data_IF_985124088786
#
_entry.id   IF_985124088786
#
_cell.length_a   1.000
_cell.length_b   1.000
_cell.length_c   1.000
_cell.angle_alpha   90.00
_cell.angle_beta   90.00
_cell.angle_gamma   90.00
#
_symmetry.space_group_name_H-M   'P 1'
#
loop_
_entity.id
_entity.type
_entity.pdbx_description
1 polymer ?
#
# COMPACT_ATOMS: atom_id res chain seq x y z
N UNK A 1 -15.38 -9.49 5.78
CA UNK A 1 -14.63 -10.65 5.60
C UNK A 1 -14.53 -11.34 6.47
N UNK A 2 -14.08 -12.90 6.33
CA UNK A 2 -14.15 -13.57 7.17
C UNK A 2 -12.62 -13.91 7.67
N UNK A 3 -11.58 -13.86 8.98
CA UNK A 3 -10.75 -13.96 8.77
C UNK A 3 -9.90 -14.75 8.24
N UNK A 4 -10.53 -15.88 8.33
CA UNK A 4 -9.66 -17.17 7.39
C UNK A 4 -9.43 -16.75 5.94
N UNK A 5 -10.49 -16.49 5.12
CA UNK A 5 -10.17 -15.57 3.90
C UNK A 5 -9.53 -14.46 3.65
N UNK A 6 -9.94 -13.58 5.28
CA UNK A 6 -8.46 -12.68 4.58
C UNK A 6 -7.29 -13.00 4.72
N UNK A 7 -6.60 -13.67 5.55
CA UNK A 7 -5.53 -14.74 5.56
C UNK A 7 -4.93 -15.17 4.08
N UNK A 8 -5.90 -15.78 3.88
CA UNK A 8 -5.50 -16.74 2.36
C UNK A 8 -5.06 -15.58 1.08
N UNK A 9 -6.29 -14.82 0.94
CA UNK A 9 -6.09 -13.48 0.31
C UNK A 9 -4.63 -12.87 0.64
N UNK A 10 -4.22 -12.43 1.74
CA UNK A 10 -2.77 -12.05 1.76
C UNK A 10 -1.93 -12.57 1.02
N UNK A 11 -2.19 -14.17 1.70
CA UNK A 11 -1.03 -14.45 1.03
C UNK A 11 -1.12 -15.22 -0.20
N UNK A 12 -2.06 -14.91 -1.15
CA UNK A 12 -1.92 -14.91 -2.58
C UNK A 12 -1.38 -13.61 -3.05
N UNK A 13 -1.58 -12.72 -2.37
CA UNK A 13 -1.35 -11.14 -3.57
C UNK A 13 0.33 -10.67 -2.44
N UNK A 14 0.48 -11.51 -1.60
CA UNK A 14 1.78 -11.33 -0.67
C UNK A 14 2.83 -11.07 -1.48
N UNK A 15 3.14 -10.97 -3.03
CA UNK A 15 4.45 -10.65 -3.93
C UNK A 15 4.31 -9.09 -4.14
N UNK A 16 3.21 -8.98 -4.29
CA UNK A 16 2.30 -7.54 -4.81
C UNK A 16 2.83 -6.61 -3.55
N UNK A 17 2.06 -7.15 -2.32
CA UNK A 17 2.24 -6.31 -1.32
C UNK A 17 4.02 -6.05 -0.58
N UNK A 18 4.76 -7.50 -1.18
CA UNK A 18 6.00 -6.88 -0.59
C UNK A 18 6.84 -5.79 -1.64
N UNK A 19 5.98 -5.71 -2.98
CA UNK A 19 6.69 -5.04 -3.89
C UNK A 19 6.21 -3.84 -3.20
N UNK A 20 5.28 -2.65 -3.16
CA UNK A 20 4.25 -2.34 -3.01
C UNK A 20 5.46 -1.33 -1.47
N UNK A 21 5.86 -2.28 -0.92
CA UNK A 21 6.26 -2.52 0.35
C UNK A 21 7.78 -1.23 0.62
N UNK A 22 8.87 -2.23 -0.67
CA UNK A 22 9.81 -1.74 -1.52
C UNK A 22 9.54 -0.24 -1.95
N UNK A 23 8.41 -0.07 -2.66
CA UNK A 23 8.11 1.31 -3.44
C UNK A 23 8.01 2.27 -2.47
N UNK A 24 7.43 1.71 -1.26
CA UNK A 24 6.67 2.77 -0.65
C UNK A 24 8.10 3.35 0.29
N UNK A 25 9.30 2.28 0.67
CA UNK A 25 10.17 2.89 1.65
C UNK A 25 11.24 3.60 0.90
N UNK A 26 11.37 2.65 -0.68
CA UNK A 26 12.33 4.20 -1.64
C UNK A 26 12.13 5.73 -1.51
N UNK A 27 10.20 5.52 -1.72
CA UNK A 27 9.72 7.10 -1.81
C UNK A 27 10.38 7.95 -0.41
N UNK A 28 9.95 7.08 0.20
CA UNK A 28 10.23 7.90 1.71
C UNK A 28 11.92 8.50 1.76
N UNK A 29 12.67 7.05 1.46
CA UNK A 29 14.30 7.45 1.47
C UNK A 29 14.66 8.00 0.65
N UNK A 30 14.19 8.68 -0.42
CA UNK A 30 14.39 9.61 -1.70
C UNK A 30 14.52 10.82 -0.92
N UNK A 31 13.56 11.04 -0.03
CA UNK A 31 13.92 12.36 0.25
C UNK A 31 13.93 12.48 1.66
N UNK A 32 15.03 11.66 2.33
CA UNK A 32 15.70 11.23 3.19
C UNK A 32 14.61 11.63 4.54
N UNK A 33 13.60 11.17 4.73
CA UNK A 33 12.69 11.13 5.51
C UNK A 33 12.94 10.49 6.43
N UNK A 34 12.91 10.61 8.29
CA UNK A 34 12.89 10.04 9.27
C UNK A 34 11.76 9.68 10.02
N UNK A 35 11.40 8.90 10.85
CA UNK A 35 10.68 8.61 11.75
C UNK A 35 11.09 8.99 12.89
N UNK A 36 10.58 9.87 13.85
CA UNK A 36 11.26 10.62 15.29
C UNK A 36 12.81 10.99 15.07
N UNK A 37 13.25 11.70 13.83
CA UNK A 37 14.71 12.18 13.30
C UNK A 37 15.49 10.76 13.58
N UNK A 38 15.82 9.67 13.84
CA UNK A 38 16.40 8.52 14.47
C UNK A 38 16.14 7.36 13.40
N UNK A 39 14.68 6.85 13.23
CA UNK A 39 14.77 5.76 12.63
C UNK A 39 14.08 6.09 11.36
N UNK A 40 14.25 5.03 10.54
CA UNK A 40 14.05 5.51 8.68
C UNK A 40 12.43 5.25 8.80
N UNK A 41 11.62 5.91 7.76
CA UNK A 41 10.57 6.14 7.63
C UNK A 41 10.09 4.80 7.16
N UNK A 42 10.36 4.01 7.17
CA UNK A 42 9.56 2.50 6.50
C UNK A 42 9.80 2.08 8.25
N UNK A 43 10.23 2.22 9.27
CA UNK A 43 9.69 1.33 10.41
C UNK A 43 8.10 1.84 10.84
N UNK A 44 8.11 3.11 10.57
CA UNK A 44 6.64 3.87 10.81
C UNK A 44 5.43 3.32 9.89
N UNK A 45 6.00 3.08 8.58
CA UNK A 45 5.22 2.21 7.29
C UNK A 45 4.75 0.65 7.47
N UNK A 46 5.94 0.15 8.13
CA UNK A 46 5.47 -0.94 8.86
C UNK A 46 4.76 -1.22 10.35
N UNK A 47 4.79 -0.40 10.69
CA UNK A 47 3.79 -0.48 11.79
C UNK A 47 2.68 -0.03 11.14
N UNK A 48 2.23 0.68 10.89
CA UNK A 48 0.78 1.13 10.03
C UNK A 48 0.47 -0.25 9.44
N UNK A 49 1.34 -0.70 8.68
CA UNK A 49 0.67 -2.27 7.84
C UNK A 49 0.61 -3.16 9.08
N UNK A 50 1.43 -3.43 9.61
CA UNK A 50 0.58 -4.40 10.75
C UNK A 50 -0.67 -4.24 11.20
N UNK A 51 -1.04 -3.21 11.24
CA UNK A 51 -2.44 -3.16 11.70
C UNK A 51 -3.45 -3.46 10.56
N UNK A 52 -3.16 -3.33 9.54
CA UNK A 52 -3.75 -3.95 8.27
C UNK A 52 -4.17 -5.54 8.09
N UNK A 53 -2.67 -5.98 8.70
CA UNK A 53 -2.67 -7.31 8.17
C UNK A 53 -3.42 -7.60 9.74
N UNK A 54 -3.54 -6.97 10.52
CA UNK A 54 -3.78 -7.64 12.16
C UNK A 54 -5.38 -7.54 12.14
N UNK A 55 -6.22 -6.34 11.59
CA UNK A 55 -7.42 -5.78 11.56
C UNK A 55 -8.03 -5.95 10.01
N UNK A 56 -7.38 -5.30 8.84
CA UNK A 56 -8.30 -5.38 8.09
C UNK A 56 -9.61 -6.49 7.25
N UNK A 57 -9.42 -7.43 8.22
CA UNK A 57 -10.70 -8.42 7.85
C UNK A 57 -11.87 -7.59 8.48
N UNK A 58 -11.91 -7.10 9.32
CA UNK A 58 -13.06 -6.01 9.58
C UNK A 58 -14.15 -5.46 9.00
N UNK A 59 -13.05 -4.65 7.99
CA UNK A 59 -13.93 -3.65 6.82
C UNK A 59 -13.32 -4.07 5.24
N UNK A 60 -12.60 -5.19 5.07
CA UNK A 60 -12.77 -5.79 3.37
C UNK A 60 -13.52 -6.44 3.57
N UNK A 61 -14.32 -6.12 2.46
CA UNK A 61 -15.25 -7.11 1.56
C UNK A 61 -14.87 -8.02 0.45
N UNK A 62 -14.28 -7.40 -0.52
CA UNK A 62 -13.31 -8.14 -1.69
C UNK A 62 -11.91 -8.29 -1.77
N UNK A 63 -11.27 -9.02 -2.55
CA UNK A 63 -10.38 -8.88 -2.90
C UNK A 63 -9.60 -7.25 -2.66
N UNK A 64 -10.27 -6.79 -3.95
CA UNK A 64 -10.06 -5.35 -4.02
C UNK A 64 -9.63 -4.25 -3.13
N UNK A 65 -10.34 -5.00 -2.23
CA UNK A 65 -10.21 -4.01 -0.55
C UNK A 65 -8.80 -4.15 0.06
N UNK A 66 -8.83 -5.29 -0.03
CA UNK A 66 -7.70 -6.13 0.35
C UNK A 66 -6.00 -5.21 -0.07
N UNK A 67 -6.40 -4.92 -0.77
CA UNK A 67 -5.37 -4.02 -1.66
C UNK A 67 -5.30 -2.85 -1.53
N UNK A 68 -6.44 -2.48 -1.70
CA UNK A 68 -6.64 -0.62 -1.38
C UNK A 68 -6.02 -0.73 0.22
N UNK A 69 -6.41 -1.30 1.51
CA UNK A 69 -6.38 -1.30 2.32
C UNK A 69 -4.16 -1.21 3.07
N UNK A 70 -3.91 -1.75 1.95
CA UNK A 70 -2.69 -1.98 1.83
C UNK A 70 -1.66 -1.04 1.03
N UNK A 71 -2.24 -0.71 -0.25
CA UNK A 71 -1.60 0.62 -0.41
C UNK A 71 -1.94 1.90 -0.05
N UNK A 72 -3.03 1.99 0.58
CA UNK A 72 -3.24 3.18 1.27
C UNK A 72 -2.13 3.19 2.22
N UNK A 73 -1.89 2.12 3.29
CA UNK A 73 -1.59 2.17 4.57
C UNK A 73 0.28 2.54 3.98
N UNK A 74 1.00 2.10 2.68
CA UNK A 74 1.69 2.44 2.11
C UNK A 74 2.08 3.54 1.30
N UNK A 75 1.12 4.04 1.25
CA UNK A 75 1.35 5.46 0.64
C UNK A 75 0.65 6.46 1.29
N UNK A 76 0.30 6.70 2.75
CA UNK A 76 -0.74 7.76 3.26
C UNK A 76 -0.30 8.79 3.42
N UNK A 77 1.11 8.67 3.60
CA UNK A 77 1.77 10.36 3.98
C UNK A 77 2.83 10.66 3.02
N UNK A 78 2.24 10.84 1.18
CA UNK A 78 3.26 10.32 0.28
C UNK A 78 3.04 11.61 0.21
N UNK A 79 1.62 12.21 -0.11
CA UNK A 79 1.54 13.70 -0.34
C UNK A 79 2.27 14.34 0.79
N UNK A 80 1.91 14.32 1.77
CA UNK A 80 2.79 15.52 3.11
C UNK A 80 4.29 15.25 3.15
N UNK A 81 4.33 14.33 3.28
CA UNK A 81 5.52 13.99 3.73
C UNK A 81 6.72 13.99 3.11
N UNK A 82 6.48 13.21 1.61
CA UNK A 82 7.11 12.62 0.53
C UNK A 82 7.13 13.90 -0.63
N UNK A 83 6.38 14.95 -0.15
CA UNK A 83 6.05 15.71 -1.47
C UNK A 83 5.15 15.33 -2.76
N UNK A 84 4.80 14.11 -2.92
CA UNK A 84 3.70 14.04 -3.60
C UNK A 84 2.73 14.83 -3.98
N UNK A 85 2.29 15.06 -5.37
CA UNK A 85 1.20 15.07 -5.71
C UNK A 85 0.07 14.46 -5.99
N UNK A 86 -1.09 14.62 -5.81
CA UNK A 86 -2.17 13.81 -6.33
C UNK A 86 -1.65 13.05 -7.63
N UNK A 87 -1.53 13.76 -8.46
CA UNK A 87 -1.25 13.40 -9.73
C UNK A 87 0.08 12.43 -10.11
N UNK A 88 0.81 12.43 -8.95
CA UNK A 88 2.25 11.83 -8.65
C UNK A 88 1.56 10.41 -8.11
N UNK A 89 1.11 10.47 -7.20
CA UNK A 89 0.71 9.24 -6.57
C UNK A 89 -0.15 8.19 -7.29
N UNK A 90 -1.25 8.94 -9.00
CA UNK A 90 -1.72 8.19 -9.64
C UNK A 90 -0.98 7.85 -10.60
N UNK A 91 -0.24 8.30 -11.08
CA UNK A 91 0.96 8.18 -11.97
C UNK A 91 1.92 6.86 -11.71
N UNK A 92 2.62 6.80 -10.58
CA UNK A 92 2.83 6.01 -9.69
C UNK A 92 2.17 4.34 -9.40
N UNK A 93 0.69 4.65 -9.13
CA UNK A 93 -0.07 3.42 -9.10
C UNK A 93 -0.64 2.85 -10.81
N UNK A 94 -0.12 3.62 -11.82
CA UNK A 94 -0.53 3.12 -13.19
C UNK A 94 0.65 2.81 -13.52
N UNK A 95 1.94 2.92 -13.07
CA UNK A 95 3.41 2.76 -13.67
C UNK A 95 4.06 1.30 -12.45
N UNK A 96 2.99 0.92 -11.77
CA UNK A 96 3.37 0.14 -10.44
C UNK A 96 3.36 -1.32 -11.22
N UNK A 97 4.40 -2.10 -10.94
CA UNK A 97 4.57 -3.33 -11.65
C UNK A 97 4.38 -4.70 -10.87
N UNK A 98 3.94 -4.02 -9.36
CA UNK A 98 3.63 -5.19 -8.48
C UNK A 98 4.53 -6.63 -8.27
N UNK A 99 5.99 -5.79 -8.72
CA UNK A 99 6.99 -7.61 -9.02
C UNK A 99 6.78 -8.67 -9.60
N UNK A 100 6.13 -8.02 -10.98
CA UNK A 100 5.63 -9.28 -11.99
C UNK A 100 4.28 -9.45 -11.66
N UNK A 101 3.39 -9.65 -10.22
CA UNK A 101 2.30 -9.64 -10.18
C UNK A 101 1.46 -9.45 -10.81
N UNK A 102 0.30 -9.80 -11.69
CA UNK A 102 -1.01 -9.59 -12.69
C UNK A 102 -1.71 -9.21 -11.69
N UNK A 103 -2.09 -8.05 -12.08
CA UNK A 103 -3.68 -7.93 -11.26
C UNK A 103 -4.74 -8.26 -12.16
N UNK A 104 -6.27 -8.54 -12.00
CA UNK A 104 -7.58 -8.28 -12.77
C UNK A 104 -7.32 -6.43 -13.21
N UNK A 105 -7.59 -6.47 -14.12
CA UNK A 105 -7.67 -5.67 -14.79
C UNK A 105 -8.75 -4.13 -14.14
N UNK A 106 -10.22 -4.89 -13.73
CA UNK A 106 -11.30 -4.40 -12.61
C UNK A 106 -10.42 -4.16 -11.65
N UNK A 107 -9.89 -4.71 -10.48
CA UNK A 107 -8.44 -4.92 -9.22
C UNK A 107 -7.79 -3.30 -9.59
N UNK A 108 -7.09 -3.44 -10.28
CA UNK A 108 -6.10 -2.27 -10.15
C UNK A 108 -6.59 -0.96 -11.08
N UNK A 109 -7.63 -0.85 -11.70
CA UNK A 109 -8.71 -0.07 -12.38
C UNK A 109 -9.36 0.75 -10.94
N UNK A 110 -9.81 -0.29 -9.86
CA UNK A 110 -10.72 0.43 -8.48
C UNK A 110 -9.35 0.73 -7.73
N UNK A 111 -7.87 0.20 -7.69
CA UNK A 111 -6.81 1.07 -6.90
C UNK A 111 -6.32 2.10 -7.48
N UNK A 112 -6.40 2.20 -8.76
CA UNK A 112 -6.58 3.42 -8.95
C UNK A 112 -6.96 4.97 -8.87
N UNK A 113 -8.23 4.75 -8.46
CA UNK A 113 -9.33 5.14 -8.55
C UNK A 113 -9.40 5.78 -6.83
N UNK A 114 -8.98 5.11 -5.99
CA UNK A 114 -9.47 4.84 -4.72
C UNK A 114 -8.53 5.41 -3.86
N UNK A 115 -7.20 4.74 -4.65
CA UNK A 115 -6.13 5.00 -3.30
C UNK A 115 -5.73 6.25 -3.07
N UNK A 116 -5.36 7.08 -4.08
CA UNK A 116 -5.35 8.49 -3.90
C UNK A 116 -6.12 9.53 -3.47
N UNK A 117 -7.56 8.86 -3.11
CA UNK A 117 -8.66 9.52 -2.27
C UNK A 117 -8.64 9.86 -0.92
N UNK A 118 -7.48 8.23 -0.54
CA UNK A 118 -7.12 8.11 1.36
C UNK A 118 -6.79 9.11 1.82
#
# INVERSE_FOLDING_TARGET
MEKQSFIALVKRYYPWICSMEKAAFRIHDDVNQKYDHVLPYGFHLKMTVSYVSRYGYLVAETEADILILYASAFLHDTIEDARMTYNDVVKFLKEFKGGGFVLPEGVRQHLEDQVPEI
#
